data_IF_148699569403
#
_entry.id   IF_148699569403
#
_cell.length_a   1.000
_cell.length_b   1.000
_cell.length_c   1.000
_cell.angle_alpha   90.00
_cell.angle_beta   90.00
_cell.angle_gamma   90.00
#
_symmetry.space_group_name_H-M   'P 1'
#
loop_
_entity.id
_entity.type
_entity.pdbx_description
1 polymer ?
#
# COMPACT_ATOMS: atom_id res chain seq x y z
N UNK A 1 -0.39 18.94 3.31
CA UNK A 1 -1.15 20.57 4.13
C UNK A 1 -0.25 20.19 5.22
N UNK A 2 -0.78 18.93 6.21
CA UNK A 2 -0.55 18.24 7.52
C UNK A 2 1.76 18.76 7.63
N UNK A 3 2.13 18.10 7.05
CA UNK A 3 3.40 18.51 7.03
C UNK A 3 4.22 19.80 7.00
N UNK A 4 3.56 20.90 5.60
CA UNK A 4 3.80 21.97 5.50
C UNK A 4 3.18 23.05 6.96
N UNK A 5 2.11 22.19 7.63
CA UNK A 5 1.17 23.55 8.40
C UNK A 5 2.04 23.20 9.86
N UNK A 6 2.51 21.68 10.43
CA UNK A 6 3.07 21.47 10.85
C UNK A 6 4.65 21.82 10.96
N UNK A 7 5.42 22.41 10.27
CA UNK A 7 6.78 22.84 10.04
C UNK A 7 7.75 21.50 10.43
N UNK A 8 6.89 20.30 9.83
CA UNK A 8 7.60 19.30 10.89
C UNK A 8 8.96 18.73 10.43
N UNK A 9 9.35 19.40 8.87
CA UNK A 9 10.82 19.29 8.50
C UNK A 9 11.67 20.65 8.70
N UNK A 10 10.84 21.47 9.70
CA UNK A 10 11.63 22.74 9.60
C UNK A 10 11.22 23.99 9.04
N UNK A 11 11.74 25.42 8.94
CA UNK A 11 11.11 26.11 8.09
C UNK A 11 12.12 26.42 6.46
N UNK A 12 11.66 26.61 5.65
CA UNK A 12 12.35 26.42 4.49
C UNK A 12 11.59 26.17 3.18
N UNK A 13 11.97 26.11 1.83
CA UNK A 13 10.93 26.22 0.62
C UNK A 13 10.94 24.44 0.24
N UNK A 14 9.92 24.82 -0.46
CA UNK A 14 8.93 23.35 -0.26
C UNK A 14 10.25 22.03 -0.81
N UNK A 15 11.16 22.21 -1.52
CA UNK A 15 12.05 21.38 -1.88
C UNK A 15 13.16 21.15 -1.22
N UNK A 16 13.40 22.07 0.01
CA UNK A 16 14.60 21.95 1.09
C UNK A 16 13.75 21.10 2.60
N UNK A 17 12.35 21.27 2.32
CA UNK A 17 11.64 20.00 3.22
C UNK A 17 11.51 18.77 3.05
N UNK A 18 11.22 19.02 1.77
CA UNK A 18 11.15 17.40 0.58
C UNK A 18 12.81 16.90 0.91
N UNK A 19 13.65 17.20 1.13
CA UNK A 19 14.91 16.72 0.83
C UNK A 19 15.68 16.32 2.51
N UNK A 20 14.69 17.28 3.22
CA UNK A 20 14.85 17.36 5.05
C UNK A 20 14.55 15.88 5.18
N UNK A 21 13.31 15.89 4.48
CA UNK A 21 12.39 14.49 4.82
C UNK A 21 13.14 13.01 4.07
N UNK A 22 13.68 13.23 2.83
CA UNK A 22 14.14 12.15 2.83
C UNK A 22 15.34 11.74 3.17
N UNK A 23 16.46 12.59 3.84
CA UNK A 23 17.31 12.84 4.61
C UNK A 23 16.59 11.68 6.24
N UNK A 24 15.73 11.94 6.74
CA UNK A 24 14.81 11.40 8.01
C UNK A 24 14.60 10.14 6.98
N UNK A 25 13.66 10.19 6.21
CA UNK A 25 13.72 8.62 5.80
C UNK A 25 14.73 7.44 5.47
N UNK A 26 16.11 7.82 5.12
CA UNK A 26 17.17 7.37 4.96
C UNK A 26 17.94 6.78 5.74
N UNK A 27 18.03 7.85 7.13
CA UNK A 27 18.34 7.64 8.16
C UNK A 27 17.39 6.65 9.02
N UNK A 28 15.88 7.09 9.24
CA UNK A 28 15.06 6.06 9.53
C UNK A 28 15.52 4.06 9.30
N UNK A 29 15.66 3.99 7.68
CA UNK A 29 16.23 3.16 7.02
C UNK A 29 17.17 2.28 7.50
N UNK A 30 18.31 3.34 8.25
CA UNK A 30 20.06 2.68 8.46
C UNK A 30 19.22 2.34 9.98
N UNK A 31 18.42 2.94 10.78
CA UNK A 31 18.68 2.74 11.78
C UNK A 31 17.38 1.05 12.66
N UNK A 32 17.00 0.81 11.66
CA UNK A 32 15.78 -0.23 11.16
C UNK A 32 16.58 -1.14 10.52
N UNK A 33 17.70 -0.91 9.85
CA UNK A 33 18.72 -2.05 8.70
C UNK A 33 17.37 -2.33 7.91
N UNK A 34 16.51 -1.43 7.02
CA UNK A 34 15.71 -1.94 5.97
C UNK A 34 16.16 -1.44 4.54
N UNK A 35 16.36 -2.44 3.59
CA UNK A 35 16.80 -1.76 2.19
C UNK A 35 15.65 -1.79 1.35
N UNK A 36 16.43 -0.38 0.70
CA UNK A 36 14.88 0.59 0.00
C UNK A 36 15.75 0.74 -1.15
N UNK A 37 14.64 1.05 -2.30
CA UNK A 37 15.65 1.74 -3.55
C UNK A 37 15.14 3.31 -3.93
N UNK A 38 14.32 3.39 -2.42
CA UNK A 38 13.09 4.70 -3.09
C UNK A 38 14.29 5.92 -3.47
N UNK A 39 14.07 6.51 -4.55
CA UNK A 39 14.48 8.11 -5.28
C UNK A 39 14.27 9.07 -4.13
N UNK A 40 15.04 10.04 -4.18
CA UNK A 40 15.11 11.18 -3.52
C UNK A 40 13.66 11.74 -3.59
N UNK A 41 13.09 12.57 -2.93
CA UNK A 41 12.08 12.72 -2.74
C UNK A 41 12.02 14.61 -3.33
N UNK A 42 12.03 14.45 -4.91
CA UNK A 42 11.65 15.94 -5.82
C UNK A 42 10.60 16.08 -6.09
N UNK A 43 10.39 17.13 -6.31
CA UNK A 43 9.06 17.81 -7.15
C UNK A 43 8.31 16.90 -8.25
N UNK A 44 9.55 16.67 -8.82
CA UNK A 44 9.23 15.84 -10.27
C UNK A 44 8.20 14.64 -9.74
N UNK A 45 8.82 14.02 -8.43
CA UNK A 45 7.92 12.89 -7.50
C UNK A 45 7.17 13.12 -7.08
N UNK A 46 7.02 14.17 -6.33
CA UNK A 46 5.89 14.65 -5.34
C UNK A 46 4.63 15.36 -6.20
N UNK A 47 4.11 15.04 -6.50
CA UNK A 47 2.77 15.66 -6.83
C UNK A 47 1.59 16.70 -6.04
N UNK A 48 1.15 17.73 -6.36
CA UNK A 48 0.58 18.04 -5.56
C UNK A 48 -1.19 18.20 -6.42
N UNK A 49 -1.68 17.52 -5.45
CA UNK A 49 -3.50 17.85 -6.22
C UNK A 49 -4.00 19.01 -6.32
N UNK A 50 -4.49 19.28 -6.81
CA UNK A 50 -5.86 20.45 -6.59
C UNK A 50 -6.54 20.39 -5.52
N UNK A 51 -6.42 19.46 -4.88
CA UNK A 51 -7.05 19.38 -3.41
C UNK A 51 -5.97 20.11 -1.91
N UNK A 52 -4.57 20.50 -2.43
CA UNK A 52 -3.58 20.61 -1.47
C UNK A 52 -2.71 19.81 -1.27
N UNK A 53 -3.59 18.33 -1.22
CA UNK A 53 -2.59 17.43 -1.04
C UNK A 53 -1.23 16.74 -1.98
N UNK A 54 -0.53 16.39 -0.83
CA UNK A 54 0.92 15.81 -1.38
C UNK A 54 0.73 14.54 -1.50
N UNK A 55 0.74 14.02 -2.87
CA UNK A 55 0.94 12.65 -3.18
C UNK A 55 2.52 12.08 -3.79
N UNK A 56 3.06 11.05 -2.63
CA UNK A 56 4.41 10.83 -3.02
C UNK A 56 4.38 9.25 -4.00
N UNK A 57 4.63 9.37 -5.05
CA UNK A 57 4.91 8.11 -5.80
C UNK A 57 5.57 7.09 -5.26
N UNK A 58 5.40 5.86 -5.02
CA UNK A 58 6.39 4.71 -4.41
C UNK A 58 6.08 3.68 -5.45
N UNK A 59 6.99 2.89 -5.48
CA UNK A 59 7.21 1.53 -6.33
C UNK A 59 6.56 0.94 -5.05
N UNK A 60 5.33 -0.61 -5.18
CA UNK A 60 4.53 -1.09 -4.38
C UNK A 60 5.59 -1.70 -3.32
N UNK A 61 6.71 -2.06 -3.43
CA UNK A 61 7.87 -2.66 -2.48
C UNK A 61 8.48 -1.64 -2.10
N UNK A 62 8.67 -0.31 -2.04
CA UNK A 62 9.21 0.53 -1.34
C UNK A 62 8.32 1.24 -0.43
N UNK A 63 6.41 1.30 -1.56
CA UNK A 63 5.83 1.89 -0.84
C UNK A 63 5.83 1.36 0.76
N UNK A 64 5.77 0.28 1.13
CA UNK A 64 5.98 -0.52 2.61
C UNK A 64 6.94 0.06 3.03
N UNK A 65 8.30 0.64 3.15
CA UNK A 65 8.93 1.38 3.41
C UNK A 65 8.82 1.99 3.93
N UNK A 66 8.10 3.38 2.94
CA UNK A 66 7.70 4.21 3.03
C UNK A 66 6.43 4.48 4.34
N UNK A 67 5.82 3.44 4.17
CA UNK A 67 4.56 3.57 4.94
C UNK A 67 5.17 3.39 6.50
N UNK A 68 5.77 2.75 6.97
CA UNK A 68 6.53 2.28 7.78
C UNK A 68 7.15 3.56 8.60
N UNK A 69 8.01 4.22 8.06
CA UNK A 69 8.42 5.42 8.17
C UNK A 69 7.37 6.34 9.11
N UNK A 70 6.58 6.60 7.75
CA UNK A 70 5.42 7.83 8.04
C UNK A 70 4.24 7.19 9.53
N UNK A 71 3.93 5.54 9.32
CA UNK A 71 3.78 5.53 10.76
C UNK A 71 4.29 6.25 12.24
N UNK A 72 5.67 5.57 12.39
CA UNK A 72 6.86 5.79 13.03
C UNK A 72 6.53 7.63 13.43
N UNK A 73 6.43 8.09 12.51
CA UNK A 73 7.02 9.64 12.66
C UNK A 73 5.56 10.13 12.42
N UNK A 74 4.67 9.78 12.30
CA UNK A 74 2.90 10.69 12.38
C UNK A 74 2.69 10.32 14.07
N UNK A 75 3.39 9.66 14.48
CA UNK A 75 2.61 8.91 16.21
C UNK A 75 3.55 10.38 16.77
N UNK A 76 4.97 10.53 16.41
CA UNK A 76 5.50 11.29 16.92
C UNK A 76 5.18 12.93 16.52
N UNK A 77 4.14 12.75 15.50
CA UNK A 77 3.37 14.54 15.29
C UNK A 77 2.35 14.50 15.87
N UNK A 78 1.80 13.47 16.54
CA UNK A 78 0.49 13.47 17.16
C UNK A 78 0.64 14.35 18.51
N UNK A 79 2.14 13.29 18.99
CA UNK A 79 1.90 13.82 20.64
C UNK A 79 2.59 15.00 20.84
N UNK A 80 3.18 15.69 19.54
CA UNK A 80 3.76 17.23 19.67
C UNK A 80 2.34 18.25 18.82
N UNK A 81 1.54 17.88 18.61
CA UNK A 81 0.63 18.67 18.24
C UNK A 81 -0.46 19.15 19.02
N UNK A 82 -0.30 20.56 19.11
CA UNK A 82 -1.37 21.71 19.63
C UNK A 82 -2.78 20.87 20.17
N UNK A 83 -3.18 20.53 21.22
CA UNK A 83 -4.09 19.96 21.35
C UNK A 83 -5.61 20.88 20.58
N UNK A 84 -5.94 21.79 20.15
CA UNK A 84 -6.62 22.83 19.09
C UNK A 84 -6.61 22.34 18.21
N UNK A 85 -5.03 21.35 17.25
CA UNK A 85 -4.84 21.03 16.04
C UNK A 85 -5.94 19.61 15.63
N UNK A 86 -6.92 19.68 14.92
CA UNK A 86 -7.74 18.45 14.30
C UNK A 86 -7.70 17.54 15.00
N UNK A 87 -8.51 17.35 16.59
CA UNK A 87 -8.32 16.15 17.62
C UNK A 87 -8.54 14.92 17.08
N UNK A 88 -9.10 14.51 15.61
CA UNK A 88 -9.44 13.34 15.50
C UNK A 88 -8.12 13.09 14.18
N UNK A 89 -8.48 14.16 13.43
CA UNK A 89 -8.17 13.34 11.81
C UNK A 89 -6.70 13.05 11.97
N UNK A 90 -6.00 14.03 12.37
CA UNK A 90 -4.26 13.58 12.47
C UNK A 90 -4.29 12.15 13.57
N UNK A 91 -4.81 12.04 14.33
CA UNK A 91 -4.63 10.32 15.20
C UNK A 91 -5.20 9.51 14.22
N UNK A 92 -6.68 9.44 13.29
CA UNK A 92 -6.89 8.70 12.41
C UNK A 92 -5.97 8.24 11.17
N UNK A 93 -5.24 9.86 10.73
CA UNK A 93 -4.53 9.03 9.44
C UNK A 93 -2.97 8.34 10.09
N UNK A 94 -2.92 8.62 11.37
CA UNK A 94 -1.39 8.07 11.85
C UNK A 94 -2.18 6.61 12.29
N UNK A 95 -3.24 6.44 12.46
CA UNK A 95 -3.78 5.32 12.84
C UNK A 95 -4.25 4.26 11.33
N UNK A 96 -4.44 5.17 10.57
CA UNK A 96 -4.56 4.73 9.41
C UNK A 96 -3.40 3.67 8.86
N UNK A 97 -1.96 4.75 8.93
CA UNK A 97 -0.47 4.35 8.50
C UNK A 97 -0.16 3.23 9.05
N UNK A 98 -0.35 3.52 10.81
CA UNK A 98 0.08 2.26 11.62
C UNK A 98 -0.76 1.03 11.37
N UNK A 99 -1.85 1.01 10.80
CA UNK A 99 -2.28 -0.26 10.69
C UNK A 99 -1.60 -0.88 9.39
N UNK A 100 -1.30 0.21 8.17
CA UNK A 100 -1.29 -0.54 6.81
C UNK A 100 0.22 -1.00 6.93
N UNK A 101 1.30 -0.39 7.90
CA UNK A 101 2.59 -0.36 7.84
C UNK A 101 2.64 -2.17 8.95
N UNK A 102 1.62 -2.15 9.83
CA UNK A 102 1.66 -3.65 10.67
C UNK A 102 0.79 -4.78 9.29
N UNK A 103 0.21 -4.27 8.80
CA UNK A 103 -0.39 -5.33 7.54
C UNK A 103 0.40 -6.08 6.72
N UNK A 104 1.33 -4.68 6.38
CA UNK A 104 2.90 -5.45 5.77
C UNK A 104 3.78 -5.86 5.95
N UNK A 105 4.27 -5.58 7.27
CA UNK A 105 5.28 -6.18 8.12
C UNK A 105 4.78 -7.74 8.88
N UNK A 106 2.99 -7.70 9.01
CA UNK A 106 2.85 -9.11 9.32
C UNK A 106 2.92 -10.21 7.82
N UNK A 107 2.53 -9.23 6.69
CA UNK A 107 2.84 -10.20 5.16
C UNK A 107 4.24 -10.53 4.59
N UNK A 108 5.19 -9.67 5.15
CA UNK A 108 6.32 -10.08 5.66
C UNK A 108 7.10 -11.36 6.06
N UNK A 109 6.88 -10.95 7.61
CA UNK A 109 7.33 -11.87 8.40
C UNK A 109 6.42 -13.52 8.15
N UNK A 110 5.59 -13.27 7.99
CA UNK A 110 4.76 -14.60 7.88
C UNK A 110 4.96 -15.49 6.76
N UNK A 111 4.96 -17.27 6.88
CA UNK A 111 5.45 -17.61 5.50
C UNK A 111 3.64 -17.57 4.80
N UNK A 112 4.23 -18.62 3.66
CA UNK A 112 3.63 -18.49 2.31
C UNK A 112 1.79 -19.06 2.63
N UNK A 113 1.73 -20.23 3.80
CA UNK A 113 0.31 -20.86 4.45
C UNK A 113 0.86 -20.38 5.93
N UNK A 114 -0.44 -19.72 6.18
CA UNK A 114 -0.66 -19.35 7.29
C UNK A 114 -1.36 -20.15 8.56
N UNK A 115 -1.18 -19.71 9.59
CA UNK A 115 -1.56 -20.47 10.98
C UNK A 115 -3.38 -19.16 11.49
N UNK A 116 -3.99 -20.49 12.06
CA UNK A 116 -4.82 -19.28 12.13
C UNK A 116 -4.76 -17.65 12.76
N UNK A 117 -3.92 -17.76 13.68
CA UNK A 117 -3.21 -16.65 14.45
C UNK A 117 -2.61 -15.65 13.58
N UNK A 118 -2.05 -16.07 12.70
CA UNK A 118 -1.10 -15.51 11.76
C UNK A 118 -2.16 -14.62 10.76
N UNK A 119 -3.25 -15.64 10.44
CA UNK A 119 -4.61 -15.04 9.81
C UNK A 119 -4.93 -14.10 10.08
N UNK A 120 -5.63 -14.10 11.23
CA UNK A 120 -6.34 -13.39 12.14
C UNK A 120 -5.83 -12.00 12.63
N UNK A 121 -4.59 -12.03 12.38
CA UNK A 121 -3.63 -10.83 12.76
C UNK A 121 -3.53 -9.73 11.81
N UNK A 122 -3.12 -10.62 10.40
CA UNK A 122 -3.22 -9.76 9.37
C UNK A 122 -4.33 -9.17 9.04
N UNK A 123 -5.49 -10.08 8.95
CA UNK A 123 -6.65 -9.73 8.93
C UNK A 123 -7.56 -8.29 9.46
N UNK A 124 -7.11 -8.71 11.00
CA UNK A 124 -7.55 -7.44 11.75
C UNK A 124 -6.73 -6.10 11.40
N UNK A 125 -5.46 -5.95 11.50
CA UNK A 125 -4.41 -5.14 10.87
C UNK A 125 -4.84 -4.52 9.57
N UNK A 126 -4.95 -5.02 8.33
CA UNK A 126 -5.63 -4.84 7.58
C UNK A 126 -7.52 -3.89 7.38
N UNK A 127 -8.26 -4.40 7.95
CA UNK A 127 -9.41 -4.25 8.35
C UNK A 127 -9.55 -3.06 8.92
N UNK A 128 -8.40 -3.03 10.22
CA UNK A 128 -8.35 -1.18 11.09
C UNK A 128 -7.95 -0.14 10.21
N UNK A 129 -7.04 -0.87 9.04
CA UNK A 129 -7.15 0.65 8.36
C UNK A 129 -7.98 0.67 7.19
N UNK A 130 -8.52 -0.20 7.02
CA UNK A 130 -10.48 0.03 6.00
C UNK A 130 -11.03 0.86 7.27
N UNK A 131 -11.26 0.77 8.11
CA UNK A 131 -12.13 1.54 9.23
C UNK A 131 -11.53 3.30 9.32
N UNK A 132 -10.23 3.34 9.92
CA UNK A 132 -9.90 4.44 10.00
C UNK A 132 -10.13 5.16 8.88
N UNK A 133 -9.54 4.39 7.23
CA UNK A 133 -9.77 5.05 6.00
C UNK A 133 -10.94 5.91 5.52
N UNK A 134 -12.02 4.58 6.52
CA UNK A 134 -13.76 4.95 6.17
C UNK A 134 -13.52 6.18 6.82
N UNK A 135 -13.17 6.34 8.04
CA UNK A 135 -13.81 8.05 8.57
C UNK A 135 -13.09 8.83 8.59
N UNK A 136 -11.84 8.35 8.11
CA UNK A 136 -11.42 9.99 7.11
C UNK A 136 -11.89 10.11 5.72
N UNK A 137 -12.58 9.15 5.05
CA UNK A 137 -13.23 9.61 4.10
C UNK A 137 -15.19 10.33 4.39
N UNK A 138 -15.15 9.85 5.33
CA UNK A 138 -16.46 10.55 6.17
C UNK A 138 -16.08 11.93 6.63
N UNK A 139 -14.83 12.07 7.35
CA UNK A 139 -14.72 13.59 7.89
C UNK A 139 -14.42 14.17 6.89
N UNK A 140 -13.82 14.12 5.75
CA UNK A 140 -13.73 14.87 4.31
C UNK A 140 -14.61 14.85 3.79
N UNK A 141 -15.97 14.44 3.62
CA UNK A 141 -17.05 14.12 2.90
C UNK A 141 -17.72 15.52 3.48
N UNK A 142 -17.51 15.61 4.66
CA UNK A 142 -18.64 16.88 5.78
C UNK A 142 -18.12 18.13 5.64
N UNK A 143 -16.37 17.97 5.77
CA UNK A 143 -16.31 19.33 5.50
C UNK A 143 -16.02 19.89 3.87
N UNK A 144 -17.14 18.77 3.00
CA UNK A 144 -16.82 19.33 1.84
C UNK A 144 -15.37 19.42 0.78
N UNK A 145 -14.79 18.25 1.54
CA UNK A 145 -13.13 18.21 1.30
C UNK A 145 -13.07 16.56 0.56
N UNK A 146 -12.39 16.25 -0.97
CA UNK A 146 -12.82 15.29 -1.23
C UNK A 146 -11.34 14.66 -1.34
N UNK A 147 -10.46 14.57 -0.32
CA UNK A 147 -9.36 14.43 0.16
C UNK A 147 -9.23 12.63 0.31
N UNK A 148 -9.68 11.77 0.65
CA UNK A 148 -9.90 10.50 1.08
C UNK A 148 -10.98 9.49 -0.23
N UNK A 149 -10.72 10.04 -1.39
CA UNK A 149 -12.12 9.31 -1.99
C UNK A 149 -11.73 7.53 -1.66
N UNK A 150 -13.01 7.14 -1.67
CA UNK A 150 -13.48 5.67 -1.57
C UNK A 150 -13.31 4.62 -3.11
N UNK A 151 -12.27 4.37 -3.55
CA UNK A 151 -11.99 4.23 -4.59
C UNK A 151 -12.34 2.59 -5.05
N UNK A 152 -12.46 2.01 -5.98
CA UNK A 152 -12.52 0.41 -6.20
C UNK A 152 -11.77 -0.54 -5.56
N UNK A 153 -10.46 0.11 -5.59
CA UNK A 153 -9.17 -0.32 -5.01
C UNK A 153 -9.58 -0.62 -3.49
N UNK A 154 -10.44 -0.16 -2.90
CA UNK A 154 -10.82 -0.03 -1.39
C UNK A 154 -11.80 -1.37 -1.11
N UNK A 155 -12.37 -1.25 -1.92
CA UNK A 155 -13.31 -3.09 -1.89
C UNK A 155 -12.07 -3.98 -2.59
N UNK A 156 -11.47 -4.10 -3.26
CA UNK A 156 -10.32 -4.93 -4.16
C UNK A 156 -9.48 -5.87 -2.39
N UNK A 157 -9.01 -4.48 -1.91
CA UNK A 157 -8.49 -5.06 -0.84
C UNK A 157 -9.16 -5.65 0.34
N UNK A 158 -10.21 -4.93 0.38
CA UNK A 158 -11.13 -5.96 1.54
C UNK A 158 -11.41 -7.19 0.88
N UNK A 159 -11.83 -7.46 -0.17
CA UNK A 159 -11.46 -8.81 -0.85
C UNK A 159 -10.08 -9.48 -0.34
N UNK A 160 -8.87 -9.59 -0.58
CA UNK A 160 -7.80 -9.55 -0.21
C UNK A 160 -7.85 -10.02 1.25
N UNK A 161 -8.01 -9.17 1.98
CA UNK A 161 -8.41 -9.47 3.80
C UNK A 161 -9.32 -11.06 3.85
N UNK A 162 -10.04 -10.39 2.91
CA UNK A 162 -11.48 -11.99 3.35
C UNK A 162 -10.97 -13.08 2.56
N UNK A 163 -10.00 -13.33 1.63
CA UNK A 163 -9.09 -14.28 1.35
C UNK A 163 -8.01 -14.99 2.34
N UNK A 164 -7.44 -13.92 2.55
CA UNK A 164 -6.49 -14.57 4.15
C UNK A 164 -7.04 -15.12 4.94
N UNK A 165 -8.39 -14.07 5.33
CA UNK A 165 -9.12 -14.78 6.63
C UNK A 165 -9.66 -16.44 6.04
N UNK A 166 -9.84 -16.74 5.15
CA UNK A 166 -10.91 -17.84 4.88
C UNK A 166 -9.61 -19.14 4.21
N UNK A 167 -8.63 -18.60 3.61
CA UNK A 167 -7.97 -19.68 2.93
C UNK A 167 -6.52 -19.70 3.90
N UNK A 168 -6.42 -18.75 4.89
CA UNK A 168 -4.95 -18.54 5.47
C UNK A 168 -4.02 -18.82 4.38
N UNK A 169 -3.63 -17.97 3.49
CA UNK A 169 -2.95 -17.57 2.49
C UNK A 169 -2.20 -16.22 2.77
N UNK A 170 -1.12 -16.04 2.49
CA UNK A 170 -0.02 -14.98 2.53
C UNK A 170 -0.57 -14.08 1.62
N UNK A 171 -1.28 -13.67 1.40
CA UNK A 171 -1.98 -12.07 0.26
C UNK A 171 -0.41 -11.62 -0.52
N UNK A 172 0.87 -11.62 -0.01
CA UNK A 172 2.25 -11.73 -0.13
C UNK A 172 2.31 -12.59 -1.61
N UNK A 173 2.34 -13.79 -1.55
CA UNK A 173 2.24 -14.99 -2.44
C UNK A 173 1.49 -14.87 -3.19
N UNK A 174 0.13 -14.23 -3.10
CA UNK A 174 -0.94 -14.94 -4.00
C UNK A 174 -2.13 -13.75 -4.62
N UNK A 175 -1.62 -12.41 -4.33
CA UNK A 175 -1.87 -11.33 -5.21
C UNK A 175 -1.20 -10.56 -5.47
N UNK A 176 -0.82 -9.22 -4.35
CA UNK A 176 0.06 -8.16 -4.67
C UNK A 176 1.24 -7.99 -5.60
N UNK A 177 2.36 -9.02 -5.42
CA UNK A 177 3.94 -9.04 -5.95
C UNK A 177 3.80 -10.46 -6.97
N UNK A 178 2.64 -10.83 -7.02
CA UNK A 178 2.75 -11.93 -8.50
C UNK A 178 2.73 -10.96 -9.35
N UNK A 179 1.79 -10.22 -9.44
CA UNK A 179 1.44 -9.63 -10.68
C UNK A 179 2.13 -8.15 -11.39
N UNK A 180 2.99 -8.08 -9.75
CA UNK A 180 4.17 -7.05 -9.84
C UNK A 180 5.32 -7.43 -10.57
N UNK A 181 5.70 -8.61 -10.05
CA UNK A 181 6.95 -9.43 -10.30
C UNK A 181 6.68 -9.99 -12.05
N UNK A 182 5.21 -10.71 -12.32
CA UNK A 182 4.94 -11.02 -13.73
C UNK A 182 5.24 -9.59 -14.77
N UNK A 183 4.91 -8.31 -14.58
CA UNK A 183 4.85 -7.22 -14.84
C UNK A 183 6.20 -6.85 -15.80
N UNK A 184 7.40 -7.04 -14.34
CA UNK A 184 8.51 -7.14 -14.06
C UNK A 184 9.42 -7.88 -15.67
N UNK A 185 9.08 -9.56 -15.23
CA UNK A 185 9.26 -10.50 -16.52
C UNK A 185 8.91 -9.95 -17.91
N UNK A 186 7.38 -9.64 -17.68
CA UNK A 186 6.74 -8.86 -19.38
C UNK A 186 7.43 -7.76 -19.50
N UNK A 187 8.12 -7.01 -18.93
CA UNK A 187 8.70 -5.91 -19.43
C UNK A 187 10.09 -5.79 -19.67
N UNK A 188 11.08 -6.73 -18.79
CA UNK A 188 12.09 -7.27 -19.60
C UNK A 188 12.29 -8.14 -20.77
N UNK A 189 11.50 -9.51 -21.09
CA UNK A 189 10.89 -9.61 -21.95
C UNK A 189 10.73 -8.98 -23.04
N UNK A 190 10.11 -8.47 -23.28
CA UNK A 190 9.17 -6.99 -23.81
C UNK A 190 10.63 -6.20 -24.80
N UNK A 191 11.82 -5.98 -23.96
CA UNK A 191 12.92 -4.95 -24.65
C UNK A 191 13.40 -5.79 -25.38
N UNK A 192 13.54 -7.73 -26.11
CA UNK A 192 13.75 -8.29 -26.63
C UNK A 192 12.97 -8.70 -27.59
N UNK A 193 11.71 -8.11 -27.84
CA UNK A 193 10.78 -8.93 -28.55
C UNK A 193 10.10 -7.97 -29.22
N UNK A 194 9.56 -8.30 -30.64
CA UNK A 194 9.08 -7.45 -31.49
C UNK A 194 7.74 -7.01 -31.05
N UNK A 195 7.05 -6.09 -30.75
CA UNK A 195 5.74 -5.84 -30.15
C UNK A 195 4.35 -6.36 -30.81
N UNK A 196 4.29 -6.97 -32.25
CA UNK A 196 3.33 -7.89 -32.75
C UNK A 196 3.79 -9.23 -32.41
N UNK A 197 4.72 -10.00 -32.02
CA UNK A 197 4.56 -10.73 -31.55
C UNK A 197 4.61 -10.96 -29.37
N UNK A 198 4.66 -10.03 -28.96
CA UNK A 198 3.88 -9.63 -27.93
C UNK A 198 3.13 -10.05 -27.39
N UNK A 199 2.18 -8.81 -28.16
CA UNK A 199 0.60 -8.98 -27.95
C UNK A 199 0.00 -10.51 -28.52
N UNK A 200 0.62 -11.02 -29.48
CA UNK A 200 -0.05 -12.82 -29.86
C UNK A 200 0.55 -13.61 -28.18
N UNK A 201 1.84 -13.87 -28.00
CA UNK A 201 1.86 -14.02 -27.00
C UNK A 201 0.77 -13.83 -25.32
N UNK A 202 1.32 -12.87 -25.16
CA UNK A 202 0.18 -12.22 -24.25
C UNK A 202 -1.44 -12.82 -24.19
N UNK A 203 -1.65 -12.66 -25.57
CA UNK A 203 -2.93 -13.72 -25.52
C UNK A 203 -3.22 -14.91 -25.13
N UNK A 204 -1.91 -15.59 -26.04
CA UNK A 204 -1.88 -17.13 -25.55
C UNK A 204 -1.81 -17.14 -24.50
N UNK A 205 -0.65 -16.48 -23.55
CA UNK A 205 -0.91 -16.88 -22.06
C UNK A 205 -2.16 -16.67 -21.05
N UNK A 206 -2.91 -15.40 -21.65
CA UNK A 206 -3.91 -15.48 -20.68
C UNK A 206 -4.68 -16.48 -21.14
N UNK A 207 -5.35 -16.85 -22.43
CA UNK A 207 -5.95 -18.22 -22.92
C UNK A 207 -5.63 -19.31 -22.49
N UNK A 208 -4.76 -19.73 -22.05
CA UNK A 208 -3.84 -20.71 -21.23
C UNK A 208 -3.90 -20.34 -19.81
N UNK A 209 -3.77 -19.15 -18.96
CA UNK A 209 -4.38 -19.20 -17.77
C UNK A 209 -5.57 -19.37 -17.36
N UNK A 210 -6.67 -19.08 -18.58
CA UNK A 210 -8.09 -19.28 -18.80
C UNK A 210 -8.95 -20.74 -18.70
N UNK A 211 -7.65 -21.65 -19.81
CA UNK A 211 -7.94 -23.06 -19.37
C UNK A 211 -7.60 -23.96 -18.36
N UNK A 212 -6.78 -23.43 -17.75
CA UNK A 212 -6.14 -23.97 -16.17
C UNK A 212 -7.15 -23.75 -15.78
N UNK A 213 -7.37 -22.32 -14.85
CA UNK A 213 -8.71 -21.93 -14.28
C UNK A 213 -9.85 -23.17 -14.35
N UNK A 214 -10.30 -23.12 -15.64
CA UNK A 214 -11.78 -23.69 -16.12
C UNK A 214 -11.57 -25.21 -15.93
N UNK A 215 -10.41 -25.64 -15.90
CA UNK A 215 -10.34 -27.07 -15.64
C UNK A 215 -9.94 -27.57 -14.11
N UNK A 216 -9.30 -26.47 -13.23
CA UNK A 216 -9.77 -26.52 -11.98
C UNK A 216 -10.97 -26.25 -11.25
N UNK A 217 -11.73 -25.76 -11.65
CA UNK A 217 -13.20 -24.94 -11.54
C UNK A 217 -13.67 -26.38 -11.65
N UNK A 218 -13.51 -26.92 -12.83
CA UNK A 218 -14.23 -28.51 -12.83
C UNK A 218 -14.19 -29.59 -11.85
N UNK A 219 -12.82 -29.07 -11.84
CA UNK A 219 -12.34 -30.77 -10.39
C UNK A 219 -12.85 -30.51 -9.38
N UNK A 220 -13.15 -29.03 -9.04
CA UNK A 220 -13.76 -28.91 -7.73
C UNK A 220 -15.11 -29.14 -7.37
N UNK A 221 -16.00 -28.40 -8.29
CA UNK A 221 -17.25 -29.00 -8.87
C UNK A 221 -17.58 -30.41 -8.67
N UNK A 222 -17.15 -31.45 -9.47
CA UNK A 222 -16.75 -32.52 -9.34
C UNK A 222 -16.20 -33.09 -8.03
N UNK A 223 -16.02 -32.36 -7.41
CA UNK A 223 -15.28 -32.91 -5.97
C UNK A 223 -16.27 -32.88 -5.01
N UNK A 224 -17.42 -31.60 -5.31
CA UNK A 224 -18.65 -31.23 -4.08
C UNK A 224 -19.56 -32.49 -4.16
N UNK A 225 -19.72 -33.06 -5.29
CA UNK A 225 -21.01 -34.04 -5.24
C UNK A 225 -21.00 -35.13 -4.81
N UNK A 226 -19.49 -35.52 -4.29
CA UNK A 226 -19.48 -36.95 -3.40
C UNK A 226 -19.43 -36.45 -1.62
#
# INVERSE_FOLDING_TARGET
>A
MLAQQLNWWGPGTFQEQLEKAYQDFVAYCRTKKLGHSQPPFKLSKVKMKKTGEIMLAAKAWNGRVVCSWLADTMVLACAGADPGFDEGRLFLESHAATSMAQFFWLTESNPRELCEEEAHKIYASGHEFLRSYRSLCTISARQNKHEFPLKPKYHAFLHVLREVKRFRKNPRFTHTYIDEDAMLWAKSTSRFSHPKKRAIWLIKCQRLRLKVMKHKMKQLLKGANR
#
